data_IF_964014793758
#
_entry.id   IF_964014793758
#
_cell.length_a   1.000
_cell.length_b   1.000
_cell.length_c   1.000
_cell.angle_alpha   90.00
_cell.angle_beta   90.00
_cell.angle_gamma   90.00
#
_symmetry.space_group_name_H-M   'P 1'
#
loop_
_entity.id
_entity.type
_entity.pdbx_description
1 polymer ?
#
# COMPACT_ATOMS: atom_id res chain seq x y z
N UNK A 1 2.79 26.11 17.61
CA UNK A 1 3.75 25.06 17.03
C UNK A 1 3.21 24.79 15.74
N UNK A 2 4.26 24.60 14.56
CA UNK A 2 4.01 24.43 13.37
C UNK A 2 2.94 23.29 12.52
N UNK A 3 1.88 23.24 11.73
CA UNK A 3 0.96 22.53 11.36
C UNK A 3 1.72 21.53 10.85
N UNK A 4 1.72 20.13 11.48
CA UNK A 4 2.16 18.87 11.42
C UNK A 4 1.59 18.22 9.90
N UNK A 5 2.79 17.99 8.82
CA UNK A 5 2.56 17.99 7.63
C UNK A 5 2.87 15.94 7.20
N UNK A 6 2.19 15.71 6.28
CA UNK A 6 2.27 14.20 5.85
C UNK A 6 2.10 13.96 4.12
N UNK A 7 3.02 13.56 3.38
CA UNK A 7 3.05 12.79 2.11
C UNK A 7 2.58 11.62 2.12
N UNK A 8 1.04 11.24 1.34
CA UNK A 8 0.50 10.45 0.99
C UNK A 8 0.39 10.09 -0.62
N UNK A 9 0.83 8.55 -0.71
CA UNK A 9 1.04 8.48 -2.02
C UNK A 9 -0.22 7.28 -2.38
N UNK A 10 -1.01 7.35 -3.63
CA UNK A 10 -2.10 6.62 -4.04
C UNK A 10 -3.44 7.43 -3.73
N UNK A 11 -3.33 8.67 -3.44
CA UNK A 11 -4.72 8.90 -2.96
C UNK A 11 -5.88 9.13 -3.61
N UNK A 12 -6.28 8.83 -5.08
CA UNK A 12 -7.34 8.94 -6.01
C UNK A 12 -8.51 8.04 -5.54
N UNK A 13 -8.36 7.04 -4.66
CA UNK A 13 -9.07 6.17 -3.71
C UNK A 13 -9.41 5.44 -2.47
N UNK A 14 -9.71 4.71 -2.21
CA UNK A 14 -9.73 3.55 -0.85
C UNK A 14 -8.98 4.03 0.01
N UNK A 15 -7.83 3.60 0.69
CA UNK A 15 -7.49 3.76 1.79
C UNK A 15 -6.69 5.16 2.15
N UNK A 16 -5.82 5.45 0.47
CA UNK A 16 -4.85 6.73 0.80
C UNK A 16 -6.17 8.22 0.63
N UNK A 17 -6.73 7.46 -0.24
CA UNK A 17 -8.21 8.69 -0.06
C UNK A 17 -8.70 9.20 1.31
N UNK A 18 -9.72 8.03 1.81
CA UNK A 18 -9.77 8.14 3.55
C UNK A 18 -9.05 8.51 4.31
N UNK A 19 -7.29 7.82 4.36
CA UNK A 19 -6.49 8.89 5.19
C UNK A 19 -6.17 10.58 4.75
N UNK A 20 -5.70 10.92 3.63
CA UNK A 20 -6.01 12.03 3.28
C UNK A 20 -7.33 13.17 3.97
N UNK A 21 -8.43 12.80 3.33
CA UNK A 21 -9.24 13.63 4.34
C UNK A 21 -9.27 13.58 5.89
N UNK A 22 -9.11 12.18 5.79
CA UNK A 22 -9.84 12.15 7.65
C UNK A 22 -8.28 12.44 8.34
N UNK A 23 -7.01 12.88 7.63
CA UNK A 23 -5.85 13.67 8.93
C UNK A 23 -5.87 15.56 8.36
N UNK A 24 -6.63 15.33 7.01
CA UNK A 24 -7.15 17.08 7.09
C UNK A 24 -8.23 17.07 7.80
N UNK A 25 -8.99 16.67 7.88
CA UNK A 25 -10.51 17.33 9.32
C UNK A 25 -9.17 17.11 10.46
N UNK A 26 -8.54 16.60 10.67
CA UNK A 26 -7.52 16.37 12.09
C UNK A 26 -6.87 17.30 12.47
N UNK A 27 -6.59 18.04 11.18
CA UNK A 27 -5.32 19.35 11.54
C UNK A 27 -4.37 18.72 10.81
N UNK A 28 -4.04 18.07 10.10
CA UNK A 28 -3.05 17.84 9.72
C UNK A 28 -3.00 18.88 7.71
N UNK A 29 -1.57 18.98 7.51
CA UNK A 29 -1.18 19.74 6.32
C UNK A 29 -1.07 18.30 5.37
N UNK A 30 -1.52 18.09 4.59
CA UNK A 30 -1.88 16.59 3.98
C UNK A 30 -1.48 17.48 2.10
N UNK A 31 -0.61 16.63 1.62
CA UNK A 31 0.27 16.71 0.44
C UNK A 31 -0.68 15.13 0.04
N UNK A 32 -2.07 14.95 -0.79
CA UNK A 32 -2.31 13.86 -0.93
C UNK A 32 -1.94 14.19 -2.66
N UNK A 33 -1.00 12.78 -3.09
CA UNK A 33 -0.70 12.29 -4.59
C UNK A 33 -1.44 11.46 -5.05
N UNK A 34 -1.70 11.44 -6.26
CA UNK A 34 -2.22 10.55 -7.05
C UNK A 34 -1.17 11.08 -8.93
N UNK A 35 -1.23 9.91 -9.39
CA UNK A 35 -0.70 9.61 -10.87
C UNK A 35 -1.46 10.80 -12.12
N UNK A 36 -2.32 10.48 -11.79
CA UNK A 36 -3.41 10.90 -12.84
C UNK A 36 -3.66 12.45 -12.82
N UNK A 37 -3.78 13.46 -13.74
CA UNK A 37 -3.85 15.07 -13.51
C UNK A 37 -5.43 14.89 -12.80
N UNK A 38 -6.39 14.22 -13.21
CA UNK A 38 -7.60 14.35 -13.03
C UNK A 38 -7.98 14.12 -11.64
N UNK A 39 -7.22 13.04 -11.30
CA UNK A 39 -7.17 13.01 -9.63
C UNK A 39 -6.91 14.06 -8.81
N UNK A 40 -5.91 14.69 -9.31
CA UNK A 40 -5.13 15.87 -8.68
C UNK A 40 -6.18 17.39 -8.42
N UNK A 41 -7.04 17.30 -9.85
CA UNK A 41 -8.00 18.34 -9.53
C UNK A 41 -9.32 18.18 -9.01
N UNK A 42 -9.78 16.42 -8.98
CA UNK A 42 -10.56 16.17 -7.96
C UNK A 42 -10.26 16.69 -6.90
N UNK A 43 -9.29 16.31 -6.02
CA UNK A 43 -9.00 16.22 -4.76
C UNK A 43 -8.78 18.10 -4.20
N UNK A 44 -7.85 18.61 -5.02
CA UNK A 44 -7.74 20.04 -5.04
C UNK A 44 -9.22 20.66 -4.80
N UNK A 45 -10.18 20.38 -5.40
CA UNK A 45 -11.74 21.01 -5.35
C UNK A 45 -12.33 20.33 -4.06
N UNK A 46 -11.62 19.38 -3.72
CA UNK A 46 -12.53 18.71 -2.52
C UNK A 46 -11.67 19.53 -1.32
N UNK A 47 -10.44 20.28 -1.35
CA UNK A 47 -9.91 21.58 -0.33
C UNK A 47 -8.28 20.54 -0.04
N UNK A 48 -8.28 19.60 -0.73
CA UNK A 48 -6.91 18.75 -0.23
C UNK A 48 -5.38 19.73 -1.04
N UNK A 49 -4.36 19.63 -0.23
CA UNK A 49 -3.28 19.99 -1.50
C UNK A 49 -2.74 19.17 -2.17
N UNK A 50 -3.26 18.96 -3.18
CA UNK A 50 -2.99 17.59 -3.74
C UNK A 50 -2.06 17.97 -4.99
N UNK A 51 -0.95 16.89 -5.41
CA UNK A 51 -0.15 17.16 -6.28
C UNK A 51 0.12 15.62 -7.22
N UNK A 52 0.69 16.04 -8.37
CA UNK A 52 0.96 14.73 -9.17
C UNK A 52 2.46 13.88 -8.77
N UNK A 53 2.10 13.14 -8.48
CA UNK A 53 3.26 11.87 -8.45
C UNK A 53 2.65 10.67 -9.10
N UNK A 54 3.81 9.93 -9.65
CA UNK A 54 3.99 9.15 -10.50
C UNK A 54 4.99 8.08 -9.58
N UNK A 55 5.12 7.18 -8.33
CA UNK A 55 6.09 6.42 -7.69
C UNK A 55 7.26 5.50 -8.60
N UNK A 56 6.80 5.62 -9.98
CA UNK A 56 7.79 4.73 -10.75
C UNK A 56 8.28 6.04 -11.59
N UNK A 57 8.53 7.31 -11.51
CA UNK A 57 9.11 8.10 -12.33
C UNK A 57 9.97 9.28 -10.79
N UNK A 58 11.23 9.24 -10.99
CA UNK A 58 11.96 10.03 -10.53
C UNK A 58 12.00 11.15 -10.64
N UNK A 59 11.67 11.57 -11.54
CA UNK A 59 11.65 13.33 -12.02
C UNK A 59 10.09 13.77 -11.11
N UNK A 60 8.95 12.75 -11.17
CA UNK A 60 7.75 13.37 -10.75
C UNK A 60 8.09 13.34 -8.87
N UNK A 61 8.51 12.38 -8.55
CA UNK A 61 9.01 12.26 -7.38
C UNK A 61 9.73 13.63 -6.58
N UNK A 62 10.73 13.81 -7.11
CA UNK A 62 11.61 15.00 -7.08
C UNK A 62 11.04 16.32 -7.38
N UNK A 63 9.88 16.58 -8.02
CA UNK A 63 9.13 17.87 -8.49
C UNK A 63 8.01 17.98 -7.35
N UNK A 64 7.58 16.63 -7.11
CA UNK A 64 6.34 17.01 -5.95
C UNK A 64 7.35 16.78 -4.27
N UNK A 65 8.35 16.55 -3.97
CA UNK A 65 9.15 16.63 -3.00
C UNK A 65 9.79 17.89 -2.84
N UNK A 66 10.33 18.64 -3.89
CA UNK A 66 10.71 19.96 -3.88
C UNK A 66 9.72 20.69 -3.66
N UNK A 67 8.28 20.82 -4.17
CA UNK A 67 6.93 22.09 -4.51
C UNK A 67 6.37 21.60 -2.41
N UNK A 68 6.69 20.12 -2.28
CA UNK A 68 6.37 20.33 -0.29
C UNK A 68 7.14 20.77 0.54
N UNK A 69 8.48 20.46 0.50
CA UNK A 69 9.61 21.20 1.32
C UNK A 69 9.49 22.42 0.95
N UNK A 70 9.31 23.32 -0.38
CA UNK A 70 9.06 25.29 -0.86
C UNK A 70 7.54 25.45 0.35
N UNK A 71 6.83 24.50 0.53
CA UNK A 71 5.69 25.21 1.17
C UNK A 71 5.54 24.92 2.55
N UNK A 72 6.47 24.02 2.94
CA UNK A 72 6.71 23.07 4.43
C UNK A 72 7.75 23.67 5.15
N UNK A 73 8.35 24.72 4.61
CA UNK A 73 10.14 25.35 5.25
C UNK A 73 11.17 24.31 4.88
N UNK A 74 10.81 23.22 4.20
CA UNK A 74 12.15 21.86 4.66
C UNK A 74 11.92 21.47 5.16
N UNK A 75 10.44 20.98 5.78
CA UNK A 75 10.32 19.39 6.47
C UNK A 75 9.07 18.59 6.39
N UNK A 76 9.27 17.38 6.63
CA UNK A 76 8.10 16.74 6.12
C UNK A 76 7.84 15.61 7.53
N UNK A 77 6.96 15.69 8.47
CA UNK A 77 6.47 15.07 9.59
C UNK A 77 6.45 13.38 9.43
N UNK A 78 5.68 13.41 8.24
CA UNK A 78 5.25 11.92 8.05
C UNK A 78 5.25 11.68 6.36
N UNK A 79 5.76 10.18 5.66
CA UNK A 79 5.79 9.93 4.60
C UNK A 79 4.85 8.50 5.20
N UNK A 80 3.71 8.10 4.41
CA UNK A 80 2.31 6.75 4.19
C UNK A 80 2.58 6.73 2.45
N UNK A 81 3.72 5.87 2.54
CA UNK A 81 3.82 4.62 1.42
C UNK A 81 2.36 4.07 0.95
N UNK A 82 1.55 4.47 0.14
CA UNK A 82 -0.01 3.56 -0.12
C UNK A 82 -0.11 3.29 -1.39
N UNK A 83 0.62 4.21 -2.58
CA UNK A 83 0.32 3.41 -3.42
C UNK A 83 1.06 2.33 -4.05
N UNK A 84 -0.36 1.44 -4.76
CA UNK A 84 -0.17 0.07 -5.18
C UNK A 84 -1.25 -0.33 -5.89
N UNK A 85 -0.79 -1.37 -6.86
CA UNK A 85 -1.82 -2.16 -7.56
C UNK A 85 -1.76 -3.88 -7.45
N UNK A 86 -2.49 -4.52 -7.90
CA UNK A 86 -2.77 -6.18 -8.52
C UNK A 86 -2.20 -6.25 -9.77
N UNK A 87 -1.17 -7.29 -9.91
CA UNK A 87 -1.84 -8.21 -11.18
C UNK A 87 -2.31 -9.80 -11.13
N UNK A 88 -3.60 -9.69 -10.94
CA UNK A 88 -4.02 -11.02 -10.81
C UNK A 88 -3.76 -12.06 -11.75
N UNK A 89 -3.38 -13.39 -11.51
CA UNK A 89 -2.99 -15.18 -12.82
C UNK A 89 -2.62 -16.03 -12.15
N UNK A 90 -2.33 -17.15 -12.57
CA UNK A 90 -1.62 -17.79 -12.34
C UNK A 90 -0.36 -17.79 -12.41
N UNK A 91 0.58 -17.94 -11.40
CA UNK A 91 2.41 -17.76 -11.67
C UNK A 91 2.76 -17.92 -13.08
N UNK A 92 2.15 -19.17 -13.33
CA UNK A 92 2.70 -19.66 -14.90
C UNK A 92 2.33 -18.60 -16.24
N UNK A 93 1.41 -18.05 -15.84
CA UNK A 93 0.83 -17.14 -16.96
C UNK A 93 0.97 -15.84 -16.85
N UNK A 94 1.86 -14.98 -15.86
CA UNK A 94 2.03 -13.97 -15.47
C UNK A 94 3.48 -13.63 -16.01
N UNK A 95 3.85 -12.91 -17.45
CA UNK A 95 4.93 -12.45 -17.85
C UNK A 95 5.89 -11.68 -16.60
N UNK A 96 6.87 -12.23 -17.10
CA UNK A 96 8.08 -11.47 -16.56
C UNK A 96 8.20 -9.96 -16.14
N UNK A 97 7.63 -9.41 -17.30
CA UNK A 97 7.56 -8.01 -17.69
C UNK A 97 6.18 -7.74 -16.74
N UNK A 98 5.02 -7.78 -16.64
CA UNK A 98 4.17 -7.64 -15.80
C UNK A 98 4.61 -8.02 -14.11
N UNK A 99 5.28 -8.60 -13.67
CA UNK A 99 6.40 -8.82 -12.34
C UNK A 99 7.21 -7.82 -12.13
N UNK A 100 7.52 -7.47 -13.62
CA UNK A 100 8.68 -6.09 -13.24
C UNK A 100 8.09 -4.99 -13.15
N UNK A 101 6.42 -4.88 -13.57
CA UNK A 101 6.13 -3.68 -13.59
C UNK A 101 5.63 -3.13 -11.92
N UNK A 102 4.69 -4.45 -11.35
CA UNK A 102 4.42 -4.50 -10.37
C UNK A 102 4.95 -4.26 -9.25
N UNK A 103 6.82 -4.82 -9.79
CA UNK A 103 7.33 -4.79 -8.68
C UNK A 103 8.14 -3.13 -8.47
N UNK A 104 8.04 -2.36 -10.07
CA UNK A 104 8.43 -0.60 -10.19
C UNK A 104 7.31 -0.31 -9.17
N UNK A 105 6.07 -0.23 -9.24
CA UNK A 105 5.16 0.41 -8.43
C UNK A 105 5.18 0.08 -6.76
N UNK A 106 5.06 -1.18 -6.77
CA UNK A 106 4.95 -1.55 -5.22
C UNK A 106 6.13 -1.94 -4.20
N UNK A 107 6.91 -1.45 -4.65
CA UNK A 107 8.50 -1.57 -3.48
C UNK A 107 9.47 -0.69 -4.37
N UNK A 108 10.07 -0.79 -5.83
CA UNK A 108 10.88 -0.12 -6.10
C UNK A 108 10.44 1.59 -5.90
N UNK A 109 9.48 2.11 -6.47
CA UNK A 109 9.00 3.75 -6.17
C UNK A 109 8.82 4.11 -5.01
N UNK A 110 8.15 2.53 -3.86
CA UNK A 110 8.18 3.17 -2.44
C UNK A 110 9.80 3.67 -2.19
N UNK A 111 10.54 2.44 -2.11
CA UNK A 111 11.77 2.65 -1.64
C UNK A 111 12.95 4.11 -2.55
N UNK A 112 12.11 4.47 -3.66
CA UNK A 112 12.99 5.54 -4.54
C UNK A 112 12.51 6.96 -3.16
N UNK A 113 11.58 6.75 -3.15
CA UNK A 113 10.52 8.17 -2.65
C UNK A 113 11.37 7.98 -1.07
N UNK A 114 11.21 7.22 -0.52
CA UNK A 114 11.67 6.87 0.71
C UNK A 114 12.87 7.23 1.19
N UNK A 115 14.11 6.71 0.19
CA UNK A 115 15.45 7.15 0.34
C UNK A 115 15.33 8.64 -0.15
N UNK A 116 14.50 9.56 -0.72
CA UNK A 116 14.28 10.98 -0.85
C UNK A 116 14.10 11.68 0.22
N UNK A 117 12.78 10.66 1.10
CA UNK A 117 12.38 11.44 2.13
C UNK A 117 13.17 11.85 3.61
N UNK A 118 14.22 10.64 3.93
CA UNK A 118 15.16 10.38 4.77
C UNK A 118 15.84 11.19 5.05
N UNK A 119 16.69 11.85 4.48
CA UNK A 119 17.32 13.06 4.62
C UNK A 119 16.84 14.24 5.20
N UNK A 120 15.99 14.43 4.82
CA UNK A 120 15.12 15.63 4.74
C UNK A 120 14.80 15.34 6.82
N UNK A 121 14.10 13.67 6.70
CA UNK A 121 13.55 13.84 8.20
C UNK A 121 14.90 13.53 9.16
N UNK A 122 15.45 13.05 9.02
CA UNK A 122 17.55 13.39 9.79
C UNK A 122 17.87 14.71 9.55
N UNK A 123 17.59 15.52 8.45
CA UNK A 123 18.13 17.22 9.39
C UNK A 123 17.11 17.34 10.25
N UNK A 124 16.01 17.35 9.68
CA UNK A 124 14.44 17.82 11.10
C UNK A 124 14.97 17.49 12.54
N UNK A 125 15.27 16.30 12.92
CA UNK A 125 15.70 15.39 14.05
C UNK A 125 14.38 14.61 14.48
N UNK A 126 13.30 14.76 12.88
CA UNK A 126 12.51 13.64 13.75
C UNK A 126 11.88 12.75 12.45
N UNK A 127 10.57 12.06 12.36
CA UNK A 127 10.47 11.24 11.18
C UNK A 127 9.27 10.41 11.31
N UNK A 128 8.69 10.23 10.57
CA UNK A 128 7.74 8.75 10.49
C UNK A 128 7.56 8.54 9.02
N UNK A 129 7.63 6.93 8.55
CA UNK A 129 7.60 6.69 7.68
C UNK A 129 6.73 5.37 7.49
N UNK A 130 5.07 5.18 7.35
CA UNK A 130 4.17 4.07 7.42
C UNK A 130 4.55 3.54 6.11
N UNK A 131 4.66 2.26 6.01
CA UNK A 131 4.08 1.38 4.30
C UNK A 131 2.88 0.98 4.77
N UNK A 132 2.57 0.84 3.71
CA UNK A 132 1.14 -0.08 3.53
C UNK A 132 1.29 -1.26 3.05
N UNK A 133 1.51 -2.27 4.10
CA UNK A 133 1.44 -3.82 3.51
C UNK A 133 0.25 -4.40 3.24
N UNK A 134 -0.12 -5.58 3.54
CA UNK A 134 -1.25 -6.87 3.51
C UNK A 134 -1.18 -7.77 4.33
N UNK A 135 -2.10 -8.42 4.30
CA UNK A 135 -2.35 -10.07 4.98
C UNK A 135 -1.37 -10.82 3.94
N UNK A 136 -1.13 -10.17 2.75
CA UNK A 136 -0.56 -11.04 1.40
C UNK A 136 0.71 -10.67 1.41
N UNK A 137 1.31 -10.30 2.75
CA UNK A 137 3.16 -10.31 2.82
C UNK A 137 3.58 -11.29 4.19
N UNK A 138 2.63 -11.92 3.97
CA UNK A 138 2.71 -12.71 4.88
C UNK A 138 2.07 -14.27 5.04
N UNK A 139 1.08 -14.34 4.41
CA UNK A 139 0.39 -15.16 3.69
C UNK A 139 0.17 -15.49 2.39
N UNK A 140 -0.24 -16.65 1.49
CA UNK A 140 -0.38 -16.81 0.14
C UNK A 140 -2.28 -16.95 -0.38
N UNK A 141 -2.51 -17.19 -1.34
CA UNK A 141 -3.66 -17.04 -1.87
C UNK A 141 -3.37 -17.45 -3.61
N UNK A 142 -3.99 -18.22 -3.86
CA UNK A 142 -4.34 -18.53 -5.74
C UNK A 142 -4.77 -16.91 -6.25
N UNK A 143 -3.85 -16.91 -7.20
CA UNK A 143 -4.19 -15.87 -8.10
C UNK A 143 -3.49 -14.42 -7.98
N UNK A 144 -2.61 -14.53 -6.77
CA UNK A 144 -2.33 -13.23 -6.39
C UNK A 144 -0.33 -13.38 -6.18
N UNK A 145 -0.12 -14.04 -6.91
CA UNK A 145 1.66 -14.47 -7.21
C UNK A 145 2.38 -12.88 -7.30
N UNK A 146 2.50 -12.41 -8.18
CA UNK A 146 2.74 -11.29 -8.47
C UNK A 146 2.62 -10.13 -7.27
N UNK A 147 1.75 -9.87 -6.64
CA UNK A 147 1.50 -9.11 -5.56
C UNK A 147 2.11 -9.49 -3.95
N UNK A 148 1.80 -10.65 -4.24
CA UNK A 148 1.98 -11.50 -2.83
C UNK A 148 3.86 -11.68 -2.45
N UNK A 149 4.26 -11.36 -4.09
CA UNK A 149 5.65 -11.50 -3.85
C UNK A 149 6.29 -9.78 -3.43
N UNK A 150 5.42 -8.75 -3.60
CA UNK A 150 6.12 -7.26 -3.94
C UNK A 150 5.20 -7.51 -2.34
N UNK A 151 4.66 -7.70 -1.47
CA UNK A 151 3.91 -7.56 -0.26
C UNK A 151 4.81 -8.62 0.83
N UNK A 152 5.11 -9.54 0.81
CA UNK A 152 6.76 -10.37 1.27
C UNK A 152 8.10 -9.57 0.90
N UNK A 153 8.11 -9.45 0.27
CA UNK A 153 9.29 -8.05 -0.21
C UNK A 153 9.45 -6.78 0.65
N UNK A 154 7.98 -6.00 0.64
CA UNK A 154 8.01 -5.03 1.37
C UNK A 154 7.73 -5.64 3.04
N UNK A 155 7.44 -6.77 3.75
CA UNK A 155 7.69 -6.80 4.45
C UNK A 155 9.03 -6.93 5.48
N UNK A 156 10.01 -7.49 4.38
CA UNK A 156 11.46 -7.84 5.03
C UNK A 156 11.91 -6.53 4.67
N UNK A 157 11.99 -5.62 3.50
CA UNK A 157 12.38 -4.24 3.43
C UNK A 157 12.05 -3.49 4.71
N UNK A 158 10.97 -3.38 4.70
CA UNK A 158 10.79 -2.47 6.27
C UNK A 158 11.31 -2.58 7.22
N UNK A 159 11.29 -4.13 7.50
CA UNK A 159 11.88 -4.61 9.11
C UNK A 159 13.00 -4.20 9.00
N UNK A 160 14.17 -4.47 7.74
CA UNK A 160 15.28 -3.84 7.50
C UNK A 160 15.81 -2.62 7.84
N UNK A 161 14.87 -1.65 6.89
CA UNK A 161 14.95 -0.14 7.27
C UNK A 161 14.81 0.39 8.88
N UNK A 162 13.52 -0.40 9.19
CA UNK A 162 13.34 -0.36 10.85
C UNK A 162 14.52 -0.27 11.91
N UNK A 163 15.55 -1.75 11.35
CA UNK A 163 16.49 -2.27 12.37
C UNK A 163 17.74 -0.91 11.85
N UNK A 164 17.79 -0.77 10.66
CA UNK A 164 19.12 0.61 9.69
C UNK A 164 18.00 1.86 10.72
N UNK A 165 17.24 2.13 11.20
CA UNK A 165 17.02 3.17 11.82
C UNK A 165 16.78 3.84 12.96
N UNK A 166 17.52 2.53 13.54
CA UNK A 166 17.23 2.47 14.83
C UNK A 166 17.53 3.53 15.90
N UNK A 167 19.09 3.65 15.65
CA UNK A 167 19.81 5.39 15.81
C UNK A 167 19.21 5.94 15.77
N UNK A 168 18.42 7.27 14.49
CA UNK A 168 17.76 8.17 14.47
C UNK A 168 16.19 8.03 15.35
N UNK A 169 16.24 9.58 15.21
CA UNK A 169 14.44 9.58 15.50
C UNK A 169 13.35 9.63 14.55
N UNK A 170 13.71 8.86 13.57
CA UNK A 170 12.53 8.31 12.40
C UNK A 170 12.15 7.18 12.98
N UNK A 171 10.85 6.84 12.58
CA UNK A 171 9.78 5.36 13.28
C UNK A 171 9.42 5.36 12.05
N UNK A 172 9.98 3.96 11.95
CA UNK A 172 9.36 2.81 10.64
C UNK A 172 8.45 2.08 11.28
N UNK A 173 7.27 2.11 10.53
CA UNK A 173 5.88 1.41 10.59
C UNK A 173 5.43 0.77 9.58
N UNK A 174 4.70 -0.53 9.81
CA UNK A 174 4.37 -1.55 8.86
C UNK A 174 2.56 -1.69 9.13
N UNK A 175 1.98 -1.83 8.36
CA UNK A 175 0.42 -1.73 8.58
C UNK A 175 0.00 -2.68 7.71
N UNK A 176 -0.45 -3.69 8.10
CA UNK A 176 -0.87 -5.04 7.63
C UNK A 176 -2.78 -4.97 7.48
N UNK A 177 -3.21 -4.67 6.54
CA UNK A 177 -4.62 -4.91 6.23
C UNK A 177 -4.86 -6.00 5.74
N UNK A 178 -6.25 -6.44 6.08
CA UNK A 178 -6.81 -7.54 5.01
C UNK A 178 -7.67 -7.30 4.63
N UNK A 179 -8.55 -8.10 4.07
CA UNK A 179 -9.85 -7.15 3.37
C UNK A 179 -10.25 -5.61 3.53
N UNK A 180 -10.31 -4.77 2.66
CA UNK A 180 -10.89 -3.53 3.58
C UNK A 180 -11.57 -2.90 1.76
N UNK A 181 -12.40 -2.46 2.14
CA UNK A 181 -13.15 -1.72 0.87
C UNK A 181 -12.42 -0.61 0.29
N UNK A 182 -11.81 -0.83 -1.33
CA UNK A 182 -11.59 -0.50 -2.11
C UNK A 182 -11.45 -1.05 -3.31
N UNK A 183 -10.73 -0.13 -4.19
CA UNK A 183 -11.00 -0.20 -5.79
C UNK A 183 -10.15 -1.10 -6.27
N UNK A 184 -9.05 -2.08 -5.33
CA UNK A 184 -7.97 -2.16 -5.73
C UNK A 184 -8.21 -3.98 -6.61
N UNK A 185 -9.88 -4.24 -6.68
CA UNK A 185 -10.13 -5.37 -7.19
C UNK A 185 -10.18 -4.65 -9.11
N UNK A 186 -10.84 -3.48 -8.98
CA UNK A 186 -11.26 -2.68 -10.31
C UNK A 186 -9.56 -2.64 -10.84
N UNK A 187 -9.52 -1.66 -10.31
CA UNK A 187 -7.86 -1.06 -10.81
C UNK A 187 -6.85 -2.18 -11.36
N UNK A 188 -6.88 -3.40 -10.58
CA UNK A 188 -6.28 -4.71 -11.69
C UNK A 188 -7.25 -5.39 -12.73
N UNK A 189 -8.14 -5.27 -12.88
CA UNK A 189 -8.64 -5.59 -13.97
C UNK A 189 -7.77 -5.51 -15.89
N UNK A 190 -7.17 -3.63 -15.74
CA UNK A 190 -6.90 -3.24 -16.51
C UNK A 190 -5.49 -4.10 -16.67
N UNK A 191 -4.72 -4.36 -15.72
CA UNK A 191 -3.47 -5.12 -15.52
C UNK A 191 -3.96 -6.46 -15.82
N UNK A 192 -4.49 -6.97 -15.38
CA UNK A 192 -5.06 -8.30 -15.81
C UNK A 192 -5.40 -8.50 -17.27
N UNK A 193 -6.23 -7.96 -18.13
CA UNK A 193 -6.33 -7.65 -19.21
C UNK A 193 -5.03 -7.62 -20.50
N UNK A 194 -4.68 -6.89 -19.97
CA UNK A 194 -3.04 -6.18 -20.96
C UNK A 194 -1.98 -7.55 -20.66
N UNK A 195 -2.21 -8.31 -19.53
CA UNK A 195 -1.37 -9.41 -19.08
C UNK A 195 -1.56 -10.67 -19.36
N UNK A 196 -2.57 -10.83 -18.89
CA UNK A 196 -2.67 -12.53 -18.84
C UNK A 196 -4.00 -12.79 -19.93
N UNK A 197 -3.26 -13.83 -20.93
CA UNK A 197 -3.99 -14.42 -21.47
C UNK A 197 -4.09 -15.84 -21.42
N UNK A 198 -5.72 -15.91 -20.67
CA UNK A 198 -6.17 -16.71 -19.83
C UNK A 198 -6.73 -17.97 -20.71
N UNK A 199 -7.27 -17.68 -21.87
CA UNK A 199 -7.90 -18.17 -22.92
C UNK A 199 -6.93 -19.36 -22.92
N UNK A 200 -6.17 -19.06 -23.08
CA UNK A 200 -4.90 -19.98 -23.91
C UNK A 200 -4.12 -20.59 -22.61
N UNK A 201 -4.54 -20.42 -21.44
CA UNK A 201 -3.98 -21.22 -20.22
C UNK A 201 -4.06 -22.43 -20.07
N UNK A 202 -3.08 -23.50 -19.76
CA UNK A 202 -4.18 -24.46 -19.40
C UNK A 202 -5.10 -24.90 -18.36
N UNK A 203 -5.26 -23.41 -17.51
CA UNK A 203 -6.12 -23.10 -16.02
C UNK A 203 -7.44 -22.68 -16.96
N UNK A 204 -7.73 -22.29 -18.09
CA UNK A 204 -8.80 -21.64 -18.52
C UNK A 204 -9.75 -21.71 -18.15
N UNK A 205 -10.26 -23.23 -17.87
CA UNK A 205 -11.09 -23.35 -16.65
C UNK A 205 -11.40 -23.45 -15.15
N UNK A 206 -10.06 -22.74 -14.89
CA UNK A 206 -10.25 -22.69 -13.30
C UNK A 206 -10.46 -21.13 -13.09
N UNK A 207 -10.31 -20.89 -14.85
CA UNK A 207 -10.24 -18.77 -14.67
C UNK A 207 -11.15 -18.80 -14.50
N UNK A 208 -12.48 -19.49 -15.16
CA UNK A 208 -13.86 -19.21 -15.50
C UNK A 208 -14.80 -19.55 -14.30
N UNK A 209 -14.02 -20.85 -13.41
CA UNK A 209 -14.93 -21.11 -11.88
C UNK A 209 -14.81 -20.16 -11.22
N UNK A 210 -13.77 -19.31 -11.10
CA UNK A 210 -12.90 -18.62 -9.78
C UNK A 210 -11.97 -17.17 -10.29
N UNK A 211 -11.44 -16.84 -11.10
CA UNK A 211 -10.70 -15.12 -11.31
C UNK A 211 -11.62 -14.55 -11.61
N UNK A 212 -12.40 -14.95 -13.15
CA UNK A 212 -13.24 -14.27 -13.73
C UNK A 212 -14.19 -13.93 -12.88
N UNK A 213 -14.78 -14.31 -12.47
CA UNK A 213 -16.10 -14.39 -11.37
C UNK A 213 -15.19 -13.15 -10.39
N UNK A 214 -14.75 -13.92 -9.69
CA UNK A 214 -13.83 -12.51 -9.09
C UNK A 214 -13.56 -11.56 -9.33
N UNK A 215 -13.06 -11.24 -10.62
CA UNK A 215 -12.77 -9.85 -11.26
C UNK A 215 -14.00 -9.15 -11.50
N UNK A 216 -14.99 -9.35 -12.68
CA UNK A 216 -16.01 -8.78 -13.07
C UNK A 216 -17.21 -9.08 -12.61
N UNK A 217 -17.63 -10.10 -11.88
CA UNK A 217 -18.99 -10.05 -10.75
C UNK A 217 -19.03 -9.89 -9.22
N UNK A 218 -20.05 -8.94 -9.29
CA UNK A 218 -20.35 -8.21 -8.08
C UNK A 218 -20.78 -9.68 -7.03
N UNK A 219 -19.87 -9.35 -5.84
CA UNK A 219 -20.24 -10.50 -5.29
C UNK A 219 -20.43 -10.10 -3.81
N UNK A 220 -20.72 -8.69 -3.91
CA UNK A 220 -20.56 -7.99 -2.55
C UNK A 220 -19.91 -7.90 -1.71
N UNK A 221 -19.26 -7.83 -0.08
CA UNK A 221 -18.14 -7.46 0.54
C UNK A 221 -18.18 -8.96 0.80
N UNK A 222 -16.30 -8.75 1.22
CA UNK A 222 -15.71 -10.06 1.39
C UNK A 222 -15.77 -10.28 2.65
N UNK A 223 -16.17 -11.53 3.47
CA UNK A 223 -16.39 -11.57 5.01
C UNK A 223 -15.18 -11.19 5.40
N UNK A 224 -15.68 -10.54 7.05
CA UNK A 224 -14.35 -9.89 7.55
C UNK A 224 -14.03 -8.68 6.24
N UNK A 225 -14.43 -8.22 5.70
CA UNK A 225 -14.47 -6.67 4.97
C UNK A 225 -14.76 -5.45 5.87
N UNK A 226 -13.72 -4.73 5.75
CA UNK A 226 -13.91 -3.43 6.91
C UNK A 226 -13.44 -2.03 5.96
N UNK A 227 -14.15 -1.02 5.92
CA UNK A 227 -14.17 0.19 5.46
C UNK A 227 -12.58 0.61 5.48
N UNK A 228 -12.20 1.33 4.63
CA UNK A 228 -10.84 2.20 4.89
C UNK A 228 -10.31 3.13 5.60
N UNK A 229 -11.82 3.51 6.64
CA UNK A 229 -11.30 4.23 7.82
C UNK A 229 -10.84 3.21 8.84
N UNK A 230 -10.86 1.87 9.26
CA UNK A 230 -10.08 1.16 10.11
C UNK A 230 -8.47 0.97 9.80
N UNK A 231 -8.26 0.89 8.65
CA UNK A 231 -6.91 1.49 8.63
C UNK A 231 -6.59 2.69 8.83
N UNK A 232 -7.10 4.00 8.39
CA UNK A 232 -7.31 5.14 9.05
C UNK A 232 -6.63 5.47 10.44
N UNK A 233 -7.75 4.88 11.32
CA UNK A 233 -7.20 4.54 12.83
C UNK A 233 -6.16 3.95 13.10
N UNK A 234 -5.61 2.84 12.26
CA UNK A 234 -4.27 2.86 12.32
C UNK A 234 -2.99 3.53 12.40
N UNK A 235 -3.69 4.10 11.31
CA UNK A 235 -2.40 5.39 10.60
C UNK A 235 -2.79 6.73 11.79
N UNK A 236 -3.84 6.76 12.00
CA UNK A 236 -3.43 8.06 13.76
C UNK A 236 -2.98 7.31 14.51
N UNK A 237 -2.60 5.95 15.27
CA UNK A 237 -1.96 5.11 16.01
C UNK A 237 -0.75 5.60 15.93
N UNK A 238 -0.43 5.04 14.40
CA UNK A 238 0.92 5.42 14.14
C UNK A 238 2.04 6.45 13.90
N UNK A 239 1.20 7.50 13.95
CA UNK A 239 1.25 9.24 13.70
C UNK A 239 1.86 9.73 15.03
N UNK A 240 0.36 9.36 15.98
CA UNK A 240 0.61 9.58 17.07
C UNK A 240 1.36 9.65 18.43
N UNK A 241 1.26 8.12 18.38
CA UNK A 241 1.97 7.28 19.71
C UNK A 241 3.60 7.81 19.63
N UNK A 242 3.82 8.05 21.18
CA UNK A 242 5.37 8.24 21.21
C UNK A 242 6.40 6.84 20.89
N UNK A 243 5.70 5.81 20.90
CA UNK A 243 6.53 4.26 20.53
C UNK A 243 5.60 3.83 19.88
N UNK A 244 5.42 3.94 19.03
CA UNK A 244 4.10 2.83 17.62
C UNK A 244 5.12 1.68 17.41
N UNK A 245 3.49 1.03 17.35
CA UNK A 245 3.86 -0.56 16.94
C UNK A 245 4.47 -0.67 16.22
N UNK A 246 6.02 -1.53 15.74
CA UNK A 246 6.64 -1.44 14.36
C UNK A 246 5.83 -2.09 13.29
N UNK A 247 4.85 -2.99 13.93
CA UNK A 247 3.85 -3.78 12.35
C UNK A 247 2.39 -4.04 13.29
N UNK A 248 1.32 -3.43 12.65
CA UNK A 248 -0.15 -2.77 13.02
C UNK A 248 -0.91 -3.92 12.27
N UNK A 249 -1.75 -4.97 12.85
CA UNK A 249 -2.72 -5.47 11.59
C UNK A 249 -4.14 -5.04 11.98
N UNK A 250 -4.88 -4.49 10.51
CA UNK A 250 -6.56 -4.35 10.18
C UNK A 250 -6.66 -5.37 9.83
N UNK A 251 -8.12 -6.24 10.19
CA UNK A 251 -9.37 -6.78 9.73
C UNK A 251 -8.75 -8.30 10.71
N UNK A 252 -9.69 -8.87 11.07
CA UNK A 252 -9.34 -10.31 11.85
C UNK A 252 -8.82 -10.97 11.14
N UNK A 253 -8.83 -11.71 9.98
CA UNK A 253 -7.86 -12.59 9.05
C UNK A 253 -6.51 -12.14 9.12
N UNK A 254 -6.12 -10.47 8.91
CA UNK A 254 -5.20 -10.03 8.97
C UNK A 254 -4.01 -10.06 10.80
N UNK A 255 -5.03 -10.68 11.55
CA UNK A 255 -4.51 -10.85 13.34
C UNK A 255 -4.15 -12.73 13.07
N UNK A 256 -4.63 -13.58 12.89
CA UNK A 256 -5.45 -14.92 13.26
C UNK A 256 -4.30 -15.60 12.01
N UNK A 257 -3.92 -14.85 10.84
CA UNK A 257 -3.25 -15.65 9.79
C UNK A 257 -1.65 -14.90 10.38
N UNK A 258 -1.60 -13.80 10.97
CA UNK A 258 -0.41 -13.48 11.17
C UNK A 258 0.54 -14.41 12.85
N UNK A 259 -0.68 -14.99 13.44
CA UNK A 259 -0.31 -15.88 14.41
C UNK A 259 -0.07 -17.44 13.66
N UNK A 260 -0.96 -18.21 13.01
CA UNK A 260 -1.20 -19.71 12.17
C UNK A 260 -0.17 -19.63 11.70
N UNK A 261 0.51 -18.69 10.95
CA UNK A 261 1.42 -18.81 10.14
C UNK A 261 3.14 -19.20 10.81
N UNK A 262 2.69 -19.02 11.78
CA UNK A 262 3.65 -18.68 13.13
C UNK A 262 4.14 -20.36 14.09
N UNK A 263 2.85 -20.64 14.00
CA UNK A 263 2.53 -22.30 15.17
C UNK A 263 2.20 -23.28 14.01
N UNK A 264 1.80 -22.91 12.69
CA UNK A 264 1.01 -24.43 11.76
C UNK A 264 2.46 -24.59 10.97
N UNK A 265 2.52 -25.67 10.81
CA UNK A 265 3.17 -26.25 9.17
C UNK A 265 2.77 -26.26 8.04
N UNK A 266 3.43 -26.07 6.83
CA UNK A 266 2.96 -25.46 6.06
C UNK A 266 1.61 -26.15 5.57
N UNK A 267 2.02 -27.43 5.06
CA UNK A 267 0.49 -28.35 4.74
C UNK A 267 -0.83 -28.26 5.32
N UNK A 268 -0.73 -27.59 6.71
CA UNK A 268 -2.02 -27.38 7.78
C UNK A 268 -2.33 -25.91 7.14
N UNK A 269 -1.35 -24.66 7.58
CA UNK A 269 -1.28 -23.45 6.84
C UNK A 269 -2.24 -23.29 5.15
N UNK A 270 -1.56 -24.23 4.40
CA UNK A 270 -2.14 -24.17 3.06
C UNK A 270 -3.55 -24.61 3.07
N UNK A 271 -3.94 -25.82 3.57
CA UNK A 271 -5.34 -26.54 3.77
C UNK A 271 -6.44 -25.93 4.33
N UNK A 272 -5.92 -25.14 5.10
CA UNK A 272 -6.44 -23.66 6.16
C UNK A 272 -6.94 -22.70 4.67
N UNK A 273 -5.65 -22.04 3.99
CA UNK A 273 -6.07 -21.84 3.14
C UNK A 273 -7.16 -21.58 2.13
N UNK A 274 -7.28 -23.07 1.75
CA UNK A 274 -7.89 -23.39 0.48
C UNK A 274 -9.36 -23.71 0.91
N UNK A 275 -9.71 -23.81 2.02
CA UNK A 275 -10.77 -24.05 2.99
C UNK A 275 -11.87 -22.48 2.92
N UNK A 276 -10.88 -21.16 2.86
CA UNK A 276 -11.78 -19.87 3.59
C UNK A 276 -11.66 -19.46 2.08
#
# INVERSE_FOLDING_TARGET
>A
MSQRSVLITGCSSGIGYDAAHSLFKAGWRVFATCRKAEDVDRLTNEGLEALQLDVTDETSMDSALSEILSRTGGSLDALINNAAYATPGAAEDIPTEALREIFETNLFGLHALTRKVIPVMRKQGYGRIVNIGSVLGYVVFKWRAAYVATKYALEGYTDTLRLEMKDTPIKIILINPGPITSRIRQNSVPHFEKHINWSASPRAEQYRKSLLKRLYEDRGPDRYQLPASAVTKKLFVALDAKNPAPKMYVTTPAYTMNILRRVLPTRALDWLIQKG
#
